data_IF_528294712005
#
_entry.id   IF_528294712005
#
_cell.length_a   1.000
_cell.length_b   1.000
_cell.length_c   1.000
_cell.angle_alpha   90.00
_cell.angle_beta   90.00
_cell.angle_gamma   90.00
#
_symmetry.space_group_name_H-M   'P 1'
#
loop_
_entity.id
_entity.type
_entity.pdbx_description
1 polymer ?
#
# COMPACT_ATOMS: atom_id res chain seq x y z
N UNK A 1 14.68 -3.47 0.28
CA UNK A 1 14.11 -2.33 -0.32
C UNK A 1 12.63 -2.91 -1.24
N UNK A 2 11.54 -2.97 -1.39
CA UNK A 2 10.44 -3.35 -2.05
C UNK A 2 10.20 -2.22 -3.40
N UNK A 3 9.65 -3.11 -4.44
CA UNK A 3 9.88 -2.56 -5.23
C UNK A 3 8.85 -1.14 -5.81
N UNK A 4 7.71 -1.18 -4.69
CA UNK A 4 7.06 -0.08 -4.37
C UNK A 4 7.75 1.31 -4.14
N UNK A 5 9.01 1.25 -3.29
CA UNK A 5 10.01 2.33 -2.83
C UNK A 5 10.83 2.69 -3.90
N UNK A 6 11.00 2.25 -4.93
CA UNK A 6 11.55 2.36 -6.62
C UNK A 6 10.90 3.23 -7.29
N UNK A 7 9.70 2.86 -7.75
CA UNK A 7 8.93 3.50 -7.93
C UNK A 7 8.31 4.94 -7.15
N UNK A 8 8.08 5.97 -5.95
CA UNK A 8 7.84 6.61 -5.15
C UNK A 8 9.26 6.95 -4.66
N UNK A 9 9.68 8.46 -5.37
CA UNK A 9 10.85 9.24 -4.64
C UNK A 9 10.49 9.72 -3.38
N UNK A 10 11.55 9.52 -2.81
CA UNK A 10 10.88 10.03 -1.44
C UNK A 10 10.08 9.55 -0.26
N UNK A 11 10.29 8.12 -0.75
CA UNK A 11 9.66 7.02 0.46
C UNK A 11 10.33 6.06 1.39
N UNK A 12 10.44 6.48 2.68
CA UNK A 12 10.84 5.27 3.30
C UNK A 12 10.35 4.07 4.11
N UNK A 13 10.81 2.89 3.03
CA UNK A 13 10.29 1.23 3.61
C UNK A 13 10.50 1.44 5.01
N UNK A 14 9.24 0.80 5.68
CA UNK A 14 9.67 -0.05 7.08
C UNK A 14 8.35 -0.82 7.03
N UNK A 15 9.42 -2.13 7.38
CA UNK A 15 8.62 -3.60 7.49
C UNK A 15 8.04 -4.25 8.43
N UNK A 16 6.49 -4.15 9.34
CA UNK A 16 6.00 -4.89 10.54
C UNK A 16 6.00 -3.43 11.66
N UNK A 17 6.21 -2.41 11.11
CA UNK A 17 6.40 -1.31 12.17
C UNK A 17 5.98 0.37 11.46
N UNK A 18 5.53 1.19 12.53
CA UNK A 18 5.33 2.60 12.08
C UNK A 18 6.28 3.28 11.90
N UNK A 19 6.63 4.54 10.67
CA UNK A 19 7.62 4.57 10.15
C UNK A 19 7.27 6.28 11.48
N UNK A 20 9.10 6.37 12.05
CA UNK A 20 9.31 7.30 12.70
C UNK A 20 9.25 8.68 12.19
N UNK A 21 8.36 9.73 13.30
CA UNK A 21 7.99 10.98 12.62
C UNK A 21 9.06 11.61 11.87
N UNK A 22 10.15 12.06 10.77
CA UNK A 22 11.26 12.45 10.82
C UNK A 22 10.95 14.44 10.86
N UNK A 23 10.00 14.44 11.84
CA UNK A 23 9.60 16.13 11.55
C UNK A 23 8.50 16.87 12.71
N UNK A 24 8.58 17.94 12.72
CA UNK A 24 6.67 18.63 12.87
C UNK A 24 5.74 18.65 12.41
N UNK A 25 5.04 17.27 12.38
CA UNK A 25 3.43 17.33 11.52
C UNK A 25 3.43 16.05 11.25
N UNK A 26 2.49 15.34 10.63
CA UNK A 26 1.35 13.99 10.74
C UNK A 26 2.59 13.44 9.15
N UNK A 27 3.59 12.27 9.44
CA UNK A 27 3.62 11.23 8.45
C UNK A 27 3.03 10.74 7.75
N UNK A 28 2.91 10.87 6.39
CA UNK A 28 2.46 10.28 5.39
C UNK A 28 2.31 8.80 4.87
N UNK A 29 1.57 8.00 5.10
CA UNK A 29 1.58 6.54 5.08
C UNK A 29 0.85 5.30 4.31
N UNK A 30 1.60 4.97 2.82
CA UNK A 30 0.57 3.94 2.29
C UNK A 30 1.03 2.53 2.72
N UNK A 31 0.14 1.89 3.26
CA UNK A 31 0.49 0.71 3.47
C UNK A 31 0.39 -0.44 2.39
N UNK A 32 1.47 -1.81 2.38
CA UNK A 32 1.65 -2.12 1.12
C UNK A 32 1.80 -3.36 1.48
N UNK A 33 0.74 -4.48 0.85
CA UNK A 33 0.77 -5.80 1.51
C UNK A 33 0.85 -6.97 0.00
N UNK A 34 0.86 -7.74 0.30
CA UNK A 34 0.32 -9.17 -0.88
C UNK A 34 -0.41 -10.09 -0.45
N UNK A 35 -1.45 -10.28 -1.39
CA UNK A 35 -2.92 -11.01 -0.91
C UNK A 35 -2.53 -12.45 -0.66
N UNK A 36 -1.73 -12.46 0.20
CA UNK A 36 -1.67 -14.23 0.97
C UNK A 36 -1.91 -13.73 2.63
N UNK A 37 -2.00 -14.71 3.05
CA UNK A 37 -2.69 -14.48 4.17
C UNK A 37 -2.11 -13.72 5.46
N UNK A 38 -1.05 -13.50 5.65
CA UNK A 38 -0.03 -12.85 6.47
C UNK A 38 0.39 -11.88 6.25
N UNK A 39 0.48 -11.35 5.17
CA UNK A 39 0.44 -10.13 4.12
C UNK A 39 -1.02 -9.36 4.45
N UNK A 40 -2.08 -10.11 4.51
CA UNK A 40 -3.51 -9.11 4.78
C UNK A 40 -3.57 -8.84 6.16
N UNK A 41 -3.21 -9.93 7.05
CA UNK A 41 -3.41 -10.22 8.25
C UNK A 41 -2.53 -8.92 9.48
N UNK A 42 -1.13 -8.45 8.71
CA UNK A 42 -0.93 -7.29 8.89
C UNK A 42 -1.27 -5.88 9.07
N UNK A 43 -1.95 -5.99 7.15
CA UNK A 43 -2.70 -5.13 6.90
C UNK A 43 -4.06 -4.99 8.09
N UNK A 44 -4.45 -5.65 8.02
CA UNK A 44 -5.55 -5.70 9.19
C UNK A 44 -5.64 -5.10 10.45
N UNK A 45 -4.38 -5.29 10.81
CA UNK A 45 -3.90 -5.03 12.19
C UNK A 45 -2.85 -3.62 12.35
N UNK A 46 -2.58 -3.41 11.40
CA UNK A 46 -1.90 -1.83 11.15
C UNK A 46 -3.02 -1.09 10.63
N UNK A 47 -4.44 -1.34 10.35
CA UNK A 47 -5.62 -0.89 10.07
C UNK A 47 -6.15 -0.39 11.25
N UNK A 48 -6.42 -1.61 12.15
CA UNK A 48 -6.91 -1.42 13.33
C UNK A 48 -6.44 -0.31 13.90
N UNK A 49 -4.83 -0.34 13.93
CA UNK A 49 -4.23 0.39 14.63
C UNK A 49 -4.19 2.49 14.71
N UNK A 50 -4.24 2.38 13.21
CA UNK A 50 -4.67 3.54 12.97
C UNK A 50 -5.86 3.77 13.59
N UNK A 51 -7.25 3.30 12.63
CA UNK A 51 -8.57 3.32 13.04
C UNK A 51 -8.71 3.84 14.90
N UNK A 52 -7.87 3.23 15.73
CA UNK A 52 -8.32 3.31 16.99
C UNK A 52 -7.42 4.61 17.38
N UNK A 53 -6.93 5.48 16.56
CA UNK A 53 -6.04 6.38 17.06
C UNK A 53 -4.64 6.43 17.53
N UNK A 54 -4.00 5.12 17.92
CA UNK A 54 -3.03 4.35 18.78
C UNK A 54 -1.54 4.66 18.00
N UNK A 55 -1.39 5.34 17.22
CA UNK A 55 -0.50 5.81 16.25
C UNK A 55 -0.67 6.90 15.95
N UNK A 56 -0.15 8.25 16.81
CA UNK A 56 0.20 9.53 16.81
C UNK A 56 0.92 9.85 16.10
N UNK A 57 0.64 10.90 15.27
CA UNK A 57 1.19 11.65 13.99
C UNK A 57 1.39 10.60 12.83
N UNK A 58 0.44 9.69 12.83
CA UNK A 58 0.58 9.00 11.04
C UNK A 58 -0.73 9.65 10.29
N UNK A 59 -0.68 9.80 9.34
CA UNK A 59 -2.18 9.80 8.04
C UNK A 59 -1.74 8.70 7.39
N UNK A 60 -2.44 7.78 7.28
CA UNK A 60 -2.59 6.74 6.45
C UNK A 60 -3.50 6.73 4.84
N UNK A 61 -2.90 7.33 3.84
CA UNK A 61 -3.47 7.43 2.50
C UNK A 61 -3.86 6.75 2.06
N UNK A 62 -3.93 5.43 2.51
CA UNK A 62 -4.33 3.60 1.48
C UNK A 62 -3.75 3.01 1.69
N UNK A 63 -4.25 1.77 1.10
CA UNK A 63 -3.42 0.27 1.10
C UNK A 63 -3.64 -0.02 -0.42
N UNK A 64 -2.36 -0.47 -0.73
CA UNK A 64 -1.93 -1.45 -1.84
C UNK A 64 -1.87 -3.06 -1.66
N UNK A 65 -2.43 -3.84 -2.32
CA UNK A 65 -2.49 -5.21 -2.13
C UNK A 65 -2.03 -5.26 -3.71
N UNK A 66 -0.74 -6.41 -3.67
CA UNK A 66 0.06 -6.87 -4.92
C UNK A 66 -0.56 -7.97 -4.82
N UNK A 67 -1.22 -8.68 -5.68
CA UNK A 67 -1.01 -10.35 -5.99
C UNK A 67 0.30 -11.29 -5.76
N UNK A 68 -0.24 -12.15 -4.82
CA UNK A 68 1.03 -12.74 -4.76
C UNK A 68 1.23 -14.39 -5.28
N UNK A 69 0.11 -14.68 -6.43
CA UNK A 69 0.15 -15.53 -7.40
C UNK A 69 -0.70 -15.22 -8.55
N UNK A 70 -0.26 -15.45 -9.23
CA UNK A 70 -1.66 -15.74 -10.92
C UNK A 70 -3.17 -16.49 -10.53
N UNK A 71 -4.04 -15.67 -11.11
CA UNK A 71 -5.15 -16.65 -10.90
C UNK A 71 -5.94 -16.13 -9.78
N UNK A 72 -7.17 -16.70 -9.51
CA UNK A 72 -8.05 -16.33 -8.70
C UNK A 72 -8.06 -16.29 -7.16
N UNK A 73 -8.11 -15.82 -6.67
CA UNK A 73 -7.91 -15.61 -4.64
C UNK A 73 -8.83 -16.64 -4.17
N UNK A 74 -8.09 -17.68 -3.39
CA UNK A 74 -9.08 -18.90 -2.96
C UNK A 74 -10.24 -17.94 -1.70
N UNK A 75 -10.98 -18.50 -1.58
CA UNK A 75 -12.89 -17.64 -1.08
C UNK A 75 -12.47 -17.04 0.60
N UNK A 76 -11.51 -17.87 1.30
CA UNK A 76 -10.73 -17.75 2.59
C UNK A 76 -10.28 -16.13 2.68
N UNK A 77 -9.23 -16.19 1.23
CA UNK A 77 -8.82 -15.03 1.17
C UNK A 77 -9.10 -13.52 0.52
N UNK A 78 -10.04 -13.91 -0.39
CA UNK A 78 -10.83 -13.05 -0.44
C UNK A 78 -11.74 -12.36 0.77
N UNK A 79 -12.15 -13.35 1.06
CA UNK A 79 -13.20 -12.39 2.40
C UNK A 79 -12.04 -11.41 3.55
N UNK A 80 -10.88 -12.19 3.75
CA UNK A 80 -9.92 -11.16 4.78
C UNK A 80 -9.43 -10.32 3.88
N UNK A 81 -9.60 -10.02 2.40
CA UNK A 81 -9.30 -9.15 1.62
C UNK A 81 -10.04 -8.06 1.70
N UNK A 82 -11.47 -8.27 1.77
CA UNK A 82 -13.22 -7.78 1.58
C UNK A 82 -12.67 -6.98 3.02
N UNK A 83 -12.63 -7.46 4.18
CA UNK A 83 -12.37 -7.18 5.09
C UNK A 83 -11.61 -5.67 5.72
N UNK A 84 -10.14 -6.17 5.19
CA UNK A 84 -9.00 -4.90 5.66
C UNK A 84 -9.09 -4.05 4.26
N UNK A 85 -10.02 -4.13 2.91
CA UNK A 85 -10.61 -3.01 1.90
C UNK A 85 -11.54 -2.42 2.26
N UNK A 86 -12.49 -2.63 3.35
CA UNK A 86 -13.37 -1.65 3.43
C UNK A 86 -12.98 -1.18 5.38
N UNK A 87 -11.84 -1.49 5.95
CA UNK A 87 -11.30 -0.22 6.78
C UNK A 87 -10.23 0.64 6.35
N UNK A 88 -9.78 0.56 5.01
CA UNK A 88 -8.84 1.29 4.31
C UNK A 88 -9.68 2.74 3.31
N UNK A 89 -9.00 3.55 3.70
CA UNK A 89 -9.13 5.27 2.84
C UNK A 89 -9.61 5.06 1.45
N UNK A 90 -8.82 4.46 1.12
CA UNK A 90 -8.34 4.12 -0.57
C UNK A 90 -7.18 2.67 -0.72
N UNK A 91 -8.02 2.37 -1.93
CA UNK A 91 -7.75 0.95 -2.21
C UNK A 91 -7.03 1.25 -3.64
N UNK A 92 -5.86 0.48 -3.94
CA UNK A 92 -5.28 -0.26 -4.91
C UNK A 92 -4.63 -1.63 -5.13
N UNK A 93 -5.20 -1.87 -6.06
CA UNK A 93 -4.76 -3.28 -6.51
C UNK A 93 -3.61 -3.54 -7.77
N UNK A 94 -2.57 -4.18 -7.64
CA UNK A 94 -1.16 -4.57 -8.45
C UNK A 94 -1.83 -5.99 -8.73
N UNK A 95 -2.18 -6.07 -9.67
CA UNK A 95 -1.93 -7.77 -10.38
C UNK A 95 -0.97 -8.24 -10.20
N UNK A 96 -0.80 -9.56 -11.18
CA UNK A 96 0.57 -10.36 -11.35
C UNK A 96 1.11 -9.90 -12.45
N UNK A 97 1.99 -9.94 -12.20
CA UNK A 97 3.25 -9.68 -13.36
C UNK A 97 4.35 -10.62 -13.99
N UNK A 98 3.93 -11.62 -14.53
CA UNK A 98 5.06 -12.49 -14.90
C UNK A 98 6.70 -12.23 -14.68
N UNK A 99 6.67 -10.96 -15.54
CA UNK A 99 7.92 -10.53 -15.96
C UNK A 99 9.17 -10.16 -14.87
N UNK A 100 7.82 -9.25 -13.58
CA UNK A 100 8.82 -8.82 -11.81
C UNK A 100 8.70 -10.05 -11.28
N UNK A 101 8.87 -11.09 -11.77
CA UNK A 101 8.59 -12.46 -10.97
C UNK A 101 10.26 -12.75 -11.44
N UNK A 102 10.70 -12.25 -12.95
CA UNK A 102 11.93 -13.03 -13.56
C UNK A 102 12.70 -11.71 -13.62
N UNK A 103 12.64 -11.25 -12.57
CA UNK A 103 13.48 -9.98 -12.02
C UNK A 103 13.46 -8.77 -13.06
N UNK A 104 12.68 -8.90 -13.93
CA UNK A 104 12.93 -7.35 -15.09
C UNK A 104 11.53 -6.28 -13.99
N UNK A 105 12.75 -5.29 -14.28
CA UNK A 105 12.04 -4.07 -13.97
C UNK A 105 11.34 -3.38 -14.52
N UNK A 106 10.14 -2.95 -13.52
CA UNK A 106 9.13 -1.85 -14.57
C UNK A 106 9.16 -1.11 -15.20
N UNK A 107 8.53 -1.53 -16.93
CA UNK A 107 8.75 -0.55 -18.08
C UNK A 107 7.09 -0.20 -18.20
N UNK A 108 7.17 0.64 -19.41
CA UNK A 108 6.38 0.54 -20.07
C UNK A 108 5.74 -0.29 -20.67
N UNK A 109 6.21 -1.48 -21.08
CA UNK A 109 5.85 -2.42 -21.88
C UNK A 109 5.17 -3.70 -21.10
N UNK A 110 5.64 -3.77 -19.60
CA UNK A 110 5.43 -5.27 -18.46
C UNK A 110 4.69 -4.08 -17.55
N UNK A 111 4.69 -3.04 -17.38
CA UNK A 111 3.52 -2.31 -16.30
C UNK A 111 2.45 -2.34 -17.07
N UNK A 112 1.15 -2.97 -16.61
CA UNK A 112 -0.23 -2.45 -16.08
C UNK A 112 -0.26 -1.10 -16.26
N UNK A 113 -1.53 -1.10 -17.20
CA UNK A 113 -2.20 0.71 -17.43
C UNK A 113 -3.00 1.03 -16.01
N UNK A 114 -3.15 -0.26 -15.21
CA UNK A 114 -3.83 0.13 -13.87
C UNK A 114 -2.41 0.16 -12.79
N UNK A 115 -1.61 0.35 -12.50
CA UNK A 115 -0.06 0.35 -11.81
C UNK A 115 0.09 1.67 -12.47
N UNK A 116 0.32 1.80 -13.38
CA UNK A 116 0.69 3.26 -13.98
C UNK A 116 -0.40 4.24 -13.54
N UNK A 117 -1.11 4.34 -13.74
CA UNK A 117 -2.67 5.01 -12.88
C UNK A 117 -2.80 4.95 -11.25
N UNK A 118 -2.23 3.77 -10.69
CA UNK A 118 -1.93 4.31 -9.50
C UNK A 118 -0.81 4.87 -8.81
N UNK A 119 0.36 4.88 -9.57
CA UNK A 119 1.47 5.37 -9.05
C UNK A 119 1.52 6.71 -9.40
N UNK A 120 0.67 7.00 -10.45
CA UNK A 120 0.21 8.53 -10.61
C UNK A 120 -0.68 8.90 -9.47
N UNK A 121 -1.54 8.13 -9.13
CA UNK A 121 -2.25 8.74 -8.32
C UNK A 121 -1.84 8.81 -7.06
N UNK A 122 -0.95 7.89 -6.75
CA UNK A 122 0.19 7.83 -5.04
C UNK A 122 0.66 9.11 -4.65
N UNK A 123 1.53 9.54 -6.19
CA UNK A 123 2.39 10.14 -5.80
C UNK A 123 1.55 11.91 -6.00
N UNK A 124 0.50 11.93 -6.25
CA UNK A 124 0.27 12.85 -6.22
C UNK A 124 -1.25 13.40 -4.54
N UNK A 125 -1.64 11.96 -4.38
CA UNK A 125 -1.77 11.54 -2.85
C UNK A 125 -0.58 12.10 -2.04
N UNK A 126 0.45 11.78 -2.29
CA UNK A 126 1.75 11.81 -1.20
C UNK A 126 2.11 13.06 -1.31
N UNK A 127 2.07 13.82 -2.51
CA UNK A 127 2.66 15.59 -2.31
C UNK A 127 1.34 16.46 -1.96
N UNK A 128 0.05 16.36 -2.13
CA UNK A 128 -0.64 16.86 -1.11
C UNK A 128 -0.43 16.87 0.56
N UNK A 129 -0.42 17.86 0.92
CA UNK A 129 -0.23 18.83 2.03
C UNK A 129 -1.80 18.55 2.35
N UNK A 130 -2.77 17.87 3.02
CA UNK A 130 -3.84 18.27 3.57
C UNK A 130 -3.89 19.70 4.47
N UNK A 131 -4.28 20.50 3.78
CA UNK A 131 -4.77 22.03 4.59
C UNK A 131 -5.82 21.58 5.45
N UNK A 132 -6.00 21.42 6.69
CA UNK A 132 -6.70 21.73 7.41
C UNK A 132 -8.26 21.12 6.95
N UNK A 133 -8.23 19.73 8.28
CA UNK A 133 -9.60 19.66 8.59
C UNK A 133 -9.86 19.59 10.01
N UNK A 134 -10.32 20.60 10.58
CA UNK A 134 -10.90 20.82 11.88
C UNK A 134 -11.18 20.42 12.86
#
# INVERSE_FOLDING_TARGET
MSTLQACAPGSAGVTGEWPLSPGPGPTRVVLVCRSHHSGLAFAQTALRQWASGTVPGVQVAGLVIGADAPGRLPKPLLNLMRLVTGAAPRLWSVPWVEAWRLGEQPNAVNTPKSVQKFIAELSHSMSRIPENQP
#
